data_IF_146684548804
#
_entry.id   IF_146684548804
#
_cell.length_a   1.000
_cell.length_b   1.000
_cell.length_c   1.000
_cell.angle_alpha   90.00
_cell.angle_beta   90.00
_cell.angle_gamma   90.00
#
_symmetry.space_group_name_H-M   'P 1'
#
loop_
_entity.id
_entity.type
_entity.pdbx_description
1 polymer ?
#
# COMPACT_ATOMS: atom_id res chain seq x y z
N UNK A 1 39.92 63.72 3.20
CA UNK A 1 39.31 63.02 4.35
C UNK A 1 38.76 61.86 3.72
N UNK A 2 38.43 60.72 4.22
CA UNK A 2 38.44 59.21 4.29
C UNK A 2 38.00 58.37 2.90
N UNK A 3 39.33 57.87 2.55
CA UNK A 3 39.12 56.63 2.78
C UNK A 3 38.02 55.70 2.74
N UNK A 4 38.01 54.69 1.30
CA UNK A 4 36.97 53.23 1.47
C UNK A 4 37.84 52.36 1.37
N UNK A 5 38.02 51.49 2.84
CA UNK A 5 39.08 50.83 2.64
C UNK A 5 39.35 49.58 1.97
N UNK A 6 40.74 49.00 1.70
CA UNK A 6 41.11 48.23 1.17
C UNK A 6 40.62 46.92 2.35
N UNK A 7 39.88 45.71 1.79
CA UNK A 7 40.09 44.68 2.70
C UNK A 7 40.46 43.79 1.59
N UNK A 8 41.49 42.86 1.48
CA UNK A 8 41.94 42.23 2.36
C UNK A 8 41.84 40.08 2.39
N UNK A 9 42.71 40.10 1.20
CA UNK A 9 43.40 38.87 1.16
C UNK A 9 43.16 38.09 2.60
N UNK A 10 41.92 36.91 2.18
CA UNK A 10 41.54 35.82 3.40
C UNK A 10 41.35 34.76 1.98
N UNK A 11 42.87 34.05 1.79
CA UNK A 11 43.46 33.14 2.22
C UNK A 11 42.94 31.88 2.83
N UNK A 12 43.23 30.78 1.51
CA UNK A 12 43.26 29.58 2.03
C UNK A 12 41.56 28.67 2.45
N UNK A 13 41.35 27.99 1.43
CA UNK A 13 40.08 26.90 1.45
C UNK A 13 40.09 26.19 3.22
N UNK A 14 39.23 25.94 3.23
CA UNK A 14 39.53 24.20 3.82
C UNK A 14 37.94 23.75 3.15
N UNK A 15 38.50 22.55 2.24
CA UNK A 15 37.87 21.74 1.71
C UNK A 15 36.11 21.09 2.29
N UNK A 16 35.88 21.48 1.67
CA UNK A 16 33.68 21.20 1.65
C UNK A 16 34.15 19.40 1.68
N UNK A 17 33.46 18.77 3.00
CA UNK A 17 33.89 17.64 3.17
C UNK A 17 32.73 17.31 2.48
N UNK A 18 33.42 15.85 1.49
CA UNK A 18 32.86 14.97 0.43
C UNK A 18 31.78 14.03 1.21
N UNK A 19 31.08 14.16 2.31
CA UNK A 19 30.34 13.30 3.07
C UNK A 19 29.50 15.08 3.57
N UNK A 20 28.79 15.64 3.05
CA UNK A 20 27.44 16.04 3.33
C UNK A 20 26.31 15.48 2.71
N UNK A 21 26.28 14.71 3.94
CA UNK A 21 25.36 13.79 4.10
C UNK A 21 23.91 14.37 3.45
N UNK A 22 23.19 14.25 2.38
CA UNK A 22 22.26 15.29 1.63
C UNK A 22 21.05 14.28 2.94
N UNK A 23 20.51 15.76 3.81
CA UNK A 23 19.32 15.02 4.17
C UNK A 23 17.85 14.20 3.53
N UNK A 24 18.31 12.88 3.66
CA UNK A 24 17.17 12.49 3.27
C UNK A 24 15.84 13.21 3.48
N UNK A 25 15.42 13.59 2.03
CA UNK A 25 14.10 14.32 1.77
C UNK A 25 13.28 13.12 2.40
N UNK A 26 12.28 14.02 3.64
CA UNK A 26 11.20 13.17 4.40
C UNK A 26 9.88 12.74 3.27
N UNK A 27 10.39 11.62 2.40
CA UNK A 27 9.05 10.81 1.58
C UNK A 27 8.45 10.86 2.67
N UNK A 28 7.18 11.26 2.85
CA UNK A 28 5.90 11.54 3.77
C UNK A 28 5.23 10.29 3.00
N UNK A 29 5.92 8.63 3.16
CA UNK A 29 5.17 7.73 3.49
C UNK A 29 3.72 7.87 3.96
N UNK A 30 2.83 8.73 2.79
CA UNK A 30 1.25 8.77 3.53
C UNK A 30 1.19 7.44 4.00
N UNK A 31 1.35 7.16 5.91
CA UNK A 31 0.35 5.82 6.27
C UNK A 31 -1.09 5.92 5.79
N UNK A 32 -1.10 5.38 4.29
CA UNK A 32 -2.56 4.97 4.58
C UNK A 32 -2.96 4.22 5.90
N UNK A 33 -3.91 4.43 6.34
CA UNK A 33 -4.28 3.65 7.66
C UNK A 33 -4.82 1.95 7.05
N UNK A 34 -3.81 1.28 7.84
CA UNK A 34 -4.17 -0.21 7.82
C UNK A 34 -6.18 -0.64 7.24
N UNK A 35 -6.58 -0.11 8.18
CA UNK A 35 -7.90 0.12 8.16
C UNK A 35 -8.62 0.17 6.65
N UNK A 36 -8.28 1.25 5.86
CA UNK A 36 -8.67 2.02 4.90
C UNK A 36 -7.77 1.01 3.94
N UNK A 37 -7.07 0.40 3.41
CA UNK A 37 -6.46 -0.97 2.93
C UNK A 37 -7.48 -2.23 2.93
N UNK A 38 -7.56 -2.31 4.55
CA UNK A 38 -8.35 -3.74 4.70
C UNK A 38 -9.53 -3.25 4.12
N UNK A 39 -10.05 -2.61 4.21
CA UNK A 39 -12.00 -1.79 4.05
C UNK A 39 -11.93 -1.95 2.16
N UNK A 40 -10.88 -1.61 1.21
CA UNK A 40 -10.79 -1.18 0.25
C UNK A 40 -10.59 -3.05 -0.57
N UNK A 41 -9.89 -3.72 0.48
CA UNK A 41 -10.08 -5.42 -0.24
C UNK A 41 -10.95 -5.85 0.26
N UNK A 42 -11.64 -5.53 1.47
CA UNK A 42 -13.18 -6.26 1.65
C UNK A 42 -14.07 -5.81 0.57
N UNK A 43 -13.68 -4.25 0.11
CA UNK A 43 -14.93 -3.63 -1.08
C UNK A 43 -14.26 -4.85 -2.41
N UNK A 44 -13.51 -4.82 -2.66
CA UNK A 44 -12.89 -5.50 -4.02
C UNK A 44 -13.49 -7.03 -3.73
N UNK A 45 -13.12 -7.70 -2.73
CA UNK A 45 -13.75 -9.23 -2.40
C UNK A 45 -15.23 -9.43 -2.74
N UNK A 46 -16.10 -8.42 -2.16
CA UNK A 46 -17.43 -8.08 -2.21
C UNK A 46 -17.69 -8.08 -3.79
N UNK A 47 -16.96 -7.02 -4.01
CA UNK A 47 -17.07 -6.49 -6.10
C UNK A 47 -17.28 -8.13 -6.76
N UNK A 48 -16.26 -8.70 -6.58
CA UNK A 48 -15.81 -9.76 -7.42
C UNK A 48 -16.92 -10.48 -6.83
N UNK A 49 -17.75 -11.52 -5.96
CA UNK A 49 -18.13 -12.06 -5.52
C UNK A 49 -20.16 -11.73 -5.93
N UNK A 50 -20.12 -10.34 -5.87
CA UNK A 50 -20.95 -9.45 -6.80
C UNK A 50 -20.84 -10.45 -8.70
N UNK A 51 -19.96 -10.08 -9.15
CA UNK A 51 -19.34 -10.31 -10.68
C UNK A 51 -19.44 -11.99 -10.48
N UNK A 52 -19.19 -12.63 -9.91
CA UNK A 52 -19.09 -13.89 -10.12
C UNK A 52 -20.68 -14.83 -9.81
N UNK A 53 -21.47 -14.17 -9.11
CA UNK A 53 -23.19 -14.22 -8.85
C UNK A 53 -23.53 -13.80 -10.31
N UNK A 54 -23.08 -12.66 -11.01
CA UNK A 54 -24.05 -11.92 -11.67
C UNK A 54 -23.64 -12.72 -13.14
N UNK A 55 -22.52 -13.23 -13.43
CA UNK A 55 -21.92 -14.18 -14.60
C UNK A 55 -22.57 -15.30 -14.27
N UNK A 56 -22.81 -16.13 -13.53
CA UNK A 56 -23.57 -17.14 -13.19
C UNK A 56 -24.85 -17.20 -12.98
N UNK A 57 -25.57 -16.44 -12.88
CA UNK A 57 -27.07 -16.03 -12.96
C UNK A 57 -27.55 -15.76 -14.59
N UNK A 58 -26.39 -14.92 -15.16
CA UNK A 58 -26.73 -14.61 -16.89
C UNK A 58 -26.42 -16.05 -17.55
N UNK A 59 -25.67 -17.03 -16.87
CA UNK A 59 -25.30 -18.44 -17.66
C UNK A 59 -26.40 -19.15 -17.25
N UNK A 60 -26.61 -19.17 -15.99
CA UNK A 60 -28.23 -19.49 -15.64
C UNK A 60 -29.05 -19.54 -16.69
N UNK A 61 -29.34 -18.21 -16.53
CA UNK A 61 -30.68 -17.56 -17.35
C UNK A 61 -30.37 -17.73 -18.69
N UNK A 62 -29.24 -18.60 -19.24
CA UNK A 62 -29.56 -19.09 -21.04
C UNK A 62 -28.65 -17.78 -21.94
N UNK A 63 -28.29 -16.34 -20.98
CA UNK A 63 -28.10 -15.39 -21.76
C UNK A 63 -26.68 -15.19 -21.99
N UNK A 64 -25.98 -15.88 -21.64
CA UNK A 64 -24.50 -16.56 -22.18
C UNK A 64 -24.18 -17.59 -21.90
N UNK A 65 -23.58 -18.53 -23.10
CA UNK A 65 -23.12 -19.89 -23.22
C UNK A 65 -21.83 -20.08 -22.70
N UNK A 66 -20.98 -19.00 -21.97
CA UNK A 66 -19.83 -19.19 -21.72
C UNK A 66 -19.51 -19.61 -20.11
N UNK A 67 -19.43 -20.44 -20.06
CA UNK A 67 -19.33 -21.46 -19.15
C UNK A 67 -17.70 -21.48 -18.56
N UNK A 68 -16.43 -20.42 -19.46
CA UNK A 68 -15.69 -20.17 -18.80
C UNK A 68 -15.33 -18.80 -18.11
N UNK A 69 -16.18 -18.01 -18.71
CA UNK A 69 -16.12 -17.27 -17.91
C UNK A 69 -16.92 -17.30 -16.44
N UNK A 70 -17.81 -17.89 -16.34
CA UNK A 70 -18.83 -18.58 -14.88
C UNK A 70 -17.13 -19.17 -14.49
N UNK A 71 -16.63 -19.99 -14.45
CA UNK A 71 -16.00 -20.34 -13.53
C UNK A 71 -14.49 -20.08 -13.55
N UNK A 72 -13.78 -18.70 -14.37
CA UNK A 72 -12.74 -17.95 -14.12
C UNK A 72 -13.27 -16.51 -13.07
N UNK A 73 -14.58 -16.25 -13.22
CA UNK A 73 -15.21 -15.39 -12.23
C UNK A 73 -15.16 -15.86 -10.64
N UNK A 74 -15.94 -17.39 -10.75
CA UNK A 74 -15.47 -17.82 -9.55
C UNK A 74 -14.12 -18.15 -8.98
N UNK A 75 -13.45 -18.29 -9.31
CA UNK A 75 -12.21 -18.94 -9.19
C UNK A 75 -11.28 -17.75 -8.48
N UNK A 76 -11.62 -16.46 -9.65
CA UNK A 76 -11.46 -15.34 -8.72
C UNK A 76 -11.55 -14.69 -7.41
N UNK A 77 -13.08 -14.95 -7.35
CA UNK A 77 -13.47 -14.91 -6.05
C UNK A 77 -13.18 -15.51 -5.11
N UNK A 78 -13.11 -16.58 -5.27
CA UNK A 78 -12.91 -17.79 -4.55
C UNK A 78 -11.43 -17.31 -3.81
N UNK A 79 -10.01 -17.23 -4.94
CA UNK A 79 -8.95 -16.75 -4.33
C UNK A 79 -9.24 -15.59 -3.64
N UNK A 80 -9.73 -14.50 -4.13
CA UNK A 80 -9.63 -13.05 -3.65
C UNK A 80 -10.30 -13.30 -2.11
N UNK A 81 -11.71 -14.32 -1.79
CA UNK A 81 -11.87 -14.46 -0.50
C UNK A 81 -11.12 -15.12 0.65
N UNK A 82 -10.31 -15.93 0.34
CA UNK A 82 -9.17 -16.87 0.54
C UNK A 82 -8.52 -15.77 0.96
N UNK A 83 -7.76 -14.79 0.72
CA UNK A 83 -6.61 -14.13 0.22
C UNK A 83 -7.00 -12.87 1.68
N UNK A 84 -8.29 -12.68 1.79
CA UNK A 84 -8.73 -11.90 2.58
C UNK A 84 -9.23 -12.58 3.70
N UNK A 85 -9.15 -13.87 4.33
CA UNK A 85 -9.46 -14.59 5.25
C UNK A 85 -8.41 -14.85 5.70
N UNK A 86 -7.30 -14.91 5.02
CA UNK A 86 -5.74 -15.30 5.32
C UNK A 86 -5.35 -13.50 6.13
N UNK A 87 -5.34 -12.51 5.01
CA UNK A 87 -4.86 -11.36 6.03
C UNK A 87 -5.77 -10.81 7.23
N UNK A 88 -7.49 -11.32 7.39
CA UNK A 88 -7.90 -11.46 8.57
C UNK A 88 -6.95 -11.88 9.53
N UNK A 89 -7.11 -12.90 9.53
CA UNK A 89 -6.39 -13.79 10.56
C UNK A 89 -5.14 -13.48 11.33
N UNK A 90 -4.17 -13.50 10.20
CA UNK A 90 -3.20 -12.39 10.67
C UNK A 90 -3.33 -11.18 11.14
N UNK A 91 -4.12 -10.37 11.09
CA UNK A 91 -4.13 -8.89 11.59
C UNK A 91 -4.55 -9.63 13.28
N UNK A 92 -5.74 -10.59 13.14
CA UNK A 92 -6.40 -11.11 14.68
C UNK A 92 -4.74 -11.88 15.58
N UNK A 93 -3.62 -12.59 14.72
CA UNK A 93 -2.50 -12.69 15.34
C UNK A 93 -1.64 -11.86 15.56
N UNK A 94 -1.59 -10.52 15.25
CA UNK A 94 -0.68 -9.81 15.65
C UNK A 94 -1.10 -8.87 16.43
N UNK A 95 -2.59 -8.68 16.73
CA UNK A 95 -3.01 -8.37 17.65
C UNK A 95 -2.73 -8.93 19.15
N UNK A 96 -3.21 -10.76 18.91
CA UNK A 96 -2.84 -11.54 20.28
C UNK A 96 -1.49 -10.98 20.39
N UNK A 97 -0.68 -11.38 19.89
CA UNK A 97 0.70 -10.94 20.25
C UNK A 97 1.31 -9.77 20.56
N UNK A 98 0.62 -8.75 20.11
CA UNK A 98 1.06 -7.55 20.91
C UNK A 98 0.29 -7.60 22.60
N UNK A 99 -0.67 -8.37 22.60
CA UNK A 99 -1.72 -8.39 24.07
C UNK A 99 -0.73 -9.31 25.19
N UNK A 100 -0.01 -10.36 24.31
CA UNK A 100 0.77 -11.25 25.26
C UNK A 100 2.37 -10.47 25.48
N UNK A 101 2.61 -9.37 24.89
CA UNK A 101 3.98 -8.68 25.60
C UNK A 101 3.47 -8.14 26.66
N UNK A 102 2.45 -8.12 26.70
CA UNK A 102 2.16 -7.04 28.09
C UNK A 102 1.97 -7.63 29.12
N UNK A 103 2.36 -9.06 29.56
CA UNK A 103 2.19 -9.72 30.56
C UNK A 103 3.67 -9.84 31.27
#
# INVERSE_FOLDING_TARGET
>A
MAVNLISGINSLAPSRSLFETKETENVNYSKIPFADYLKSALDTTNNLLLESDKISSDFAAGITDNIHAVTIAAEKADTALQFTLQIRSKIMDAYSEIMRMQI
#
